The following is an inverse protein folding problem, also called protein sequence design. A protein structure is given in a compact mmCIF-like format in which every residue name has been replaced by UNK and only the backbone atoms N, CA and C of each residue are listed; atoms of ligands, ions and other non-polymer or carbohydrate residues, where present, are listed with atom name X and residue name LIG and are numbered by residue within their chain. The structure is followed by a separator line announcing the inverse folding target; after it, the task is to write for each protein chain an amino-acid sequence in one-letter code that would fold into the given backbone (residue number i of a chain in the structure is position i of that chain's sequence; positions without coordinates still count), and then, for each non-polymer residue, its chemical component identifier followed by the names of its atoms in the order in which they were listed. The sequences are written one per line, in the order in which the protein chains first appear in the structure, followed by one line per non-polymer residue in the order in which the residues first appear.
data_IF_811395451473
#
_entry.id   IF_811395451473
#
_cell.length_a   1.000
_cell.length_b   1.000
_cell.length_c   1.000
_cell.angle_alpha   90.00
_cell.angle_beta   90.00
_cell.angle_gamma   90.00
#
_symmetry.space_group_name_H-M   'P 1'
#
loop_
_entity.id
_entity.type
_entity.pdbx_description
1 polymer ?
#
# COMPACT_ATOMS: atom_id res chain seq x y z
N UNK A 1 2.58 16.26 -15.14
CA UNK A 1 3.71 15.57 -14.83
C UNK A 1 4.97 15.98 -14.43
N UNK A 2 5.22 15.20 -13.20
CA UNK A 2 6.65 15.47 -12.18
C UNK A 2 7.29 14.43 -12.48
N UNK A 3 8.69 14.42 -12.01
CA UNK A 3 9.75 13.38 -11.89
C UNK A 3 10.58 14.03 -10.85
N UNK A 4 10.64 12.62 -9.97
CA UNK A 4 11.13 13.19 -8.42
C UNK A 4 12.30 11.86 -8.11
N UNK A 5 13.23 11.99 -8.05
CA UNK A 5 13.91 11.38 -7.12
C UNK A 5 14.24 11.23 -5.74
N UNK A 6 14.50 10.29 -4.93
CA UNK A 6 14.50 10.40 -3.63
C UNK A 6 15.09 9.15 -3.10
N UNK A 7 16.22 9.14 -1.52
CA UNK A 7 17.13 8.31 -1.30
C UNK A 7 16.51 8.03 0.12
N UNK A 8 15.85 6.57 -0.14
CA UNK A 8 15.14 6.27 1.72
C UNK A 8 16.59 5.61 2.26
N UNK A 9 17.07 6.48 3.59
CA UNK A 9 17.99 5.22 4.10
C UNK A 9 17.10 4.58 5.16
N UNK A 10 18.29 3.54 5.63
CA UNK A 10 17.41 2.57 6.37
C UNK A 10 17.50 3.10 7.72
N UNK A 11 16.23 2.39 8.56
CA UNK A 11 16.15 2.91 9.84
C UNK A 11 17.11 2.53 11.01
N UNK A 12 17.03 2.99 12.04
CA UNK A 12 17.67 2.35 13.27
C UNK A 12 17.11 0.86 13.46
N UNK A 13 15.95 0.64 13.23
CA UNK A 13 15.38 -1.19 13.86
C UNK A 13 16.09 -2.08 12.84
N UNK A 14 16.13 -1.71 11.05
CA UNK A 14 16.46 -1.84 10.44
C UNK A 14 18.23 -2.41 10.17
N UNK A 15 18.70 -1.83 11.07
CA UNK A 15 19.71 -1.68 11.21
C UNK A 15 20.70 -2.31 12.52
N UNK A 16 19.67 -2.25 13.17
CA UNK A 16 20.21 -3.17 14.66
C UNK A 16 20.37 -4.58 14.62
N UNK A 17 21.92 -4.81 14.80
CA UNK A 17 22.02 -6.37 14.65
C UNK A 17 21.83 -7.22 16.03
N UNK A 18 21.41 -6.68 16.96
CA UNK A 18 20.74 -7.18 18.11
C UNK A 18 19.46 -8.25 17.97
N UNK A 19 19.49 -9.16 18.27
CA UNK A 19 18.69 -10.03 17.78
C UNK A 19 17.44 -9.96 18.53
N UNK A 20 16.32 -9.33 18.64
CA UNK A 20 15.25 -9.41 19.51
C UNK A 20 13.66 -10.25 19.43
N UNK A 21 13.23 -10.99 20.55
CA UNK A 21 12.29 -12.35 20.49
C UNK A 21 11.21 -11.73 20.31
N UNK A 22 10.11 -11.77 19.43
CA UNK A 22 8.93 -11.68 18.87
C UNK A 22 8.16 -12.66 19.69
N UNK A 23 8.26 -13.95 19.91
CA UNK A 23 7.22 -14.78 20.09
C UNK A 23 8.48 -16.55 20.26
N UNK A 24 7.99 -17.29 21.52
CA UNK A 24 8.48 -18.08 21.26
C UNK A 24 9.70 -19.10 20.29
N UNK A 25 9.20 -18.81 18.88
CA UNK A 25 9.78 -19.34 18.02
C UNK A 25 10.66 -18.15 16.81
N UNK A 26 9.88 -17.19 17.05
CA UNK A 26 10.21 -16.29 16.12
C UNK A 26 10.90 -14.66 16.65
N UNK A 27 12.31 -14.29 15.73
CA UNK A 27 13.00 -13.30 16.30
C UNK A 27 13.13 -12.11 15.01
N UNK A 28 13.46 -11.17 15.57
CA UNK A 28 13.97 -10.37 14.47
C UNK A 28 15.44 -9.37 14.48
N UNK A 29 15.97 -8.89 13.28
CA UNK A 29 17.04 -8.88 13.55
C UNK A 29 17.48 -8.08 12.42
N UNK A 30 17.91 -7.23 12.85
CA UNK A 30 18.02 -5.98 11.72
C UNK A 30 19.50 -6.29 10.62
N UNK A 31 20.25 -5.25 9.93
CA UNK A 31 21.10 -5.84 8.89
C UNK A 31 22.00 -4.62 8.88
N UNK A 32 22.97 -4.62 9.41
CA UNK A 32 24.33 -3.49 9.34
C UNK A 32 24.69 -3.53 7.89
N UNK A 33 24.61 -4.21 7.16
CA UNK A 33 24.99 -4.05 5.83
C UNK A 33 24.18 -3.72 4.61
N UNK A 34 22.71 -2.58 5.27
CA UNK A 34 21.93 -2.67 4.45
C UNK A 34 22.27 -0.93 3.92
N UNK A 35 22.35 -0.62 2.91
CA UNK A 35 22.62 0.52 2.18
C UNK A 35 20.89 1.32 1.60
N UNK A 36 21.38 2.84 1.30
CA UNK A 36 20.10 2.94 0.90
C UNK A 36 19.45 3.05 -0.26
N UNK A 37 18.60 2.90 0.06
CA UNK A 37 17.22 2.73 -1.88
C UNK A 37 17.53 3.87 -2.59
N UNK A 38 17.38 4.00 -3.69
CA UNK A 38 16.89 4.86 -4.64
C UNK A 38 15.63 5.05 -5.63
N UNK A 39 15.03 5.93 -5.12
CA UNK A 39 13.50 5.59 -5.71
C UNK A 39 13.50 6.68 -6.83
N UNK A 40 12.78 6.48 -7.51
CA UNK A 40 12.88 7.63 -9.05
C UNK A 40 11.10 6.93 -9.59
N UNK A 41 10.41 8.46 -9.41
CA UNK A 41 8.90 8.27 -9.66
C UNK A 41 8.76 9.16 -10.93
N UNK A 42 7.79 8.79 -11.93
CA UNK A 42 7.52 9.23 -12.65
C UNK A 42 6.14 9.08 -12.43
N UNK A 43 5.26 10.31 -12.94
CA UNK A 43 4.09 10.75 -12.58
C UNK A 43 3.16 11.56 -13.57
N UNK A 44 1.67 11.55 -14.01
CA UNK A 44 0.90 11.50 -15.00
C UNK A 44 -0.56 11.79 -14.09
N UNK A 45 -0.86 13.38 -13.98
CA UNK A 45 -2.09 13.49 -13.35
C UNK A 45 -3.22 14.12 -13.96
N UNK A 46 -4.22 14.11 -13.78
CA UNK A 46 -5.45 15.33 -14.49
C UNK A 46 -6.41 15.27 -13.65
N UNK A 47 -6.48 16.40 -13.31
CA UNK A 47 -7.62 16.39 -12.97
C UNK A 47 -8.96 17.29 -13.36
N UNK A 48 -10.09 17.25 -13.24
CA UNK A 48 -11.31 17.64 -13.38
C UNK A 48 -12.61 17.91 -12.49
N UNK A 49 -12.94 19.02 -12.68
CA UNK A 49 -14.31 19.29 -11.49
C UNK A 49 -15.41 19.99 -12.63
N UNK A 50 -16.76 19.09 -12.44
CA UNK A 50 -17.74 19.97 -12.21
C UNK A 50 -18.64 20.46 -11.27
N UNK A 51 -20.16 20.87 -11.75
CA UNK A 51 -20.80 20.85 -10.67
C UNK A 51 -21.30 20.38 -9.52
N UNK A 52 -21.51 18.56 -9.95
CA UNK A 52 -21.38 17.69 -8.70
C UNK A 52 -20.92 16.82 -8.98
N UNK A 53 -19.85 16.66 -9.31
CA UNK A 53 -18.08 15.58 -8.86
C UNK A 53 -17.35 16.53 -9.63
N UNK A 54 -16.10 15.68 -8.70
CA UNK A 54 -14.75 15.60 -9.30
C UNK A 54 -14.04 14.18 -9.42
N UNK A 55 -13.31 13.98 -10.34
CA UNK A 55 -12.14 13.21 -10.63
C UNK A 55 -11.06 13.66 -10.50
N UNK A 56 -10.12 12.76 -10.02
CA UNK A 56 -8.49 12.87 -10.07
C UNK A 56 -7.95 11.48 -10.29
N UNK A 57 -7.55 11.45 -11.82
CA UNK A 57 -6.48 10.30 -12.22
C UNK A 57 -5.42 10.63 -12.33
N UNK A 58 -4.34 10.03 -12.05
CA UNK A 58 -3.00 9.69 -11.42
C UNK A 58 -2.17 8.67 -12.01
N UNK A 59 -1.58 8.51 -12.97
CA UNK A 59 -0.84 7.08 -13.78
C UNK A 59 0.76 7.27 -13.29
N UNK A 60 1.28 6.80 -12.71
CA UNK A 60 2.75 6.53 -12.09
C UNK A 60 3.37 5.47 -12.60
N UNK A 61 4.89 5.48 -12.62
CA UNK A 61 5.86 4.54 -12.65
C UNK A 61 6.81 4.82 -11.66
N UNK A 62 6.93 3.86 -10.74
CA UNK A 62 7.95 3.77 -9.41
C UNK A 62 8.72 2.23 -9.56
N UNK A 63 10.08 3.37 -9.74
CA UNK A 63 11.39 2.59 -9.85
C UNK A 63 12.26 2.87 -8.56
N UNK A 64 12.46 1.33 -8.03
CA UNK A 64 13.60 1.41 -6.22
C UNK A 64 14.91 0.54 -7.13
N UNK A 65 16.00 1.23 -6.74
CA UNK A 65 17.16 0.33 -6.61
C UNK A 65 17.84 0.19 -5.20
N UNK A 66 18.11 -1.15 -4.95
CA UNK A 66 18.39 -1.47 -3.83
C UNK A 66 17.40 -1.54 -2.66
N UNK A 67 15.92 -1.72 -3.08
CA UNK A 67 14.75 -1.81 -2.42
C UNK A 67 15.16 -2.35 -0.91
N UNK A 68 14.77 -1.97 0.23
CA UNK A 68 15.09 -2.59 1.56
C UNK A 68 13.86 -3.45 1.58
N UNK A 69 13.40 -4.42 1.38
CA UNK A 69 12.31 -5.88 2.04
C UNK A 69 13.18 -6.41 3.35
N UNK A 70 11.98 -6.57 3.77
CA UNK A 70 11.99 -7.71 4.95
C UNK A 70 11.71 -9.38 4.48
N UNK A 71 12.72 -10.28 5.10
CA UNK A 71 12.86 -11.56 4.82
C UNK A 71 12.70 -12.20 5.78
N UNK A 72 12.19 -13.49 6.04
CA UNK A 72 12.02 -14.56 6.85
C UNK A 72 12.71 -15.69 6.11
N UNK A 73 13.86 -15.83 7.04
CA UNK A 73 14.54 -17.46 7.39
C UNK A 73 15.15 -18.17 8.45
N UNK A 74 14.73 -19.69 8.16
CA UNK A 74 14.78 -20.70 9.65
C UNK A 74 16.00 -20.80 9.65
N UNK A 75 16.56 -20.58 10.82
CA UNK A 75 17.72 -21.11 11.51
C UNK A 75 17.32 -22.18 12.71
N UNK A 76 17.75 -23.82 12.53
CA UNK A 76 17.36 -24.56 13.71
C UNK A 76 15.95 -24.79 13.54
N UNK A 77 15.27 -24.14 14.74
CA UNK A 77 14.18 -24.02 15.05
C UNK A 77 13.68 -22.45 15.61
N UNK A 78 14.01 -21.89 14.86
CA UNK A 78 13.71 -20.53 15.02
C UNK A 78 13.53 -19.97 13.70
N UNK A 79 12.57 -19.09 13.83
CA UNK A 79 11.93 -18.22 12.26
C UNK A 79 13.18 -16.98 12.96
N UNK A 80 13.74 -16.42 11.97
CA UNK A 80 14.28 -15.07 11.85
C UNK A 80 14.09 -14.19 10.74
N UNK A 81 13.34 -12.97 11.36
CA UNK A 81 12.96 -11.97 10.46
C UNK A 81 14.26 -10.59 10.32
N UNK A 82 14.18 -10.63 9.09
CA UNK A 82 15.85 -9.66 8.77
C UNK A 82 15.33 -9.05 7.29
N UNK A 83 16.58 -7.92 7.35
CA UNK A 83 15.95 -7.02 6.07
C UNK A 83 17.21 -7.35 5.18
N UNK A 84 17.14 -6.91 4.17
CA UNK A 84 18.36 -6.88 2.41
C UNK A 84 17.53 -6.15 1.69
N UNK A 85 18.72 -5.46 1.14
CA UNK A 85 18.53 -4.73 -0.05
C UNK A 85 18.26 -5.75 -1.17
N UNK A 86 16.69 -6.03 -1.99
CA UNK A 86 16.42 -6.18 -3.61
C UNK A 86 17.21 -5.59 -4.30
N UNK A 87 17.38 -6.08 -5.60
CA UNK A 87 17.77 -5.36 -6.42
C UNK A 87 17.76 -4.22 -7.31
N UNK A 88 15.84 -4.75 -7.27
CA UNK A 88 14.83 -3.56 -7.58
C UNK A 88 13.63 -3.86 -7.47
N UNK A 89 12.57 -2.93 -7.08
CA UNK A 89 11.22 -2.81 -7.17
C UNK A 89 10.24 -1.83 -8.00
N UNK A 90 9.75 -2.76 -9.06
CA UNK A 90 8.80 -1.82 -10.20
C UNK A 90 7.18 -1.48 -10.15
N UNK A 91 6.97 -0.57 -9.40
CA UNK A 91 5.52 -0.35 -9.64
C UNK A 91 5.21 0.23 -10.91
N UNK A 92 3.74 0.10 -11.47
CA UNK A 92 3.33 0.72 -12.53
C UNK A 92 1.31 0.64 -12.17
N UNK A 93 1.12 1.75 -12.26
CA UNK A 93 -0.39 1.54 -11.31
C UNK A 93 -0.79 3.18 -12.33
N UNK A 94 -2.04 3.22 -11.54
CA UNK A 94 -3.39 3.99 -12.03
C UNK A 94 -3.73 4.20 -10.47
N UNK A 95 -4.14 5.62 -10.27
CA UNK A 95 -5.11 5.95 -8.96
C UNK A 95 -5.93 6.64 -9.39
N UNK A 96 -7.31 6.49 -9.41
CA UNK A 96 -8.60 6.91 -9.40
C UNK A 96 -9.26 7.32 -8.60
N UNK A 97 -9.75 8.97 -7.93
CA UNK A 97 -10.37 9.29 -7.14
C UNK A 97 -11.89 10.20 -8.00
N UNK A 98 -12.77 9.66 -7.60
CA UNK A 98 -14.25 9.98 -8.29
C UNK A 98 -14.73 10.34 -6.45
N UNK A 99 -15.23 11.30 -6.85
CA UNK A 99 -16.43 11.95 -5.87
C UNK A 99 -17.68 12.95 -6.30
N UNK A 100 -18.67 11.98 -5.78
CA UNK A 100 -20.21 12.81 -6.57
C UNK A 100 -20.87 13.29 -6.04
N UNK A 101 -22.05 14.05 -5.79
CA UNK A 101 -22.86 14.37 -4.91
C UNK A 101 -24.61 14.46 -6.09
N UNK A 102 -24.31 13.40 -7.08
CA UNK A 102 -26.06 13.53 -7.45
C UNK A 102 -27.02 13.99 -7.06
N UNK A 103 -27.41 14.10 -6.00
CA UNK A 103 -28.35 14.43 -5.28
C UNK A 103 -28.31 15.08 -3.57
N UNK A 104 -29.24 16.06 -3.42
CA UNK A 104 -28.85 16.75 -1.96
C UNK A 104 -28.64 15.84 -0.84
N UNK A 105 -29.01 14.05 -0.89
CA UNK A 105 -29.39 13.50 0.04
C UNK A 105 -28.14 12.04 0.18
N UNK A 106 -27.48 12.81 -1.22
CA UNK A 106 -26.52 11.46 -1.48
C UNK A 106 -25.18 11.75 -1.67
N UNK A 107 -24.09 11.32 -1.33
CA UNK A 107 -22.44 11.69 -1.46
C UNK A 107 -22.16 10.35 -1.80
N UNK A 108 -21.14 10.07 -2.75
CA UNK A 108 -20.60 8.76 -3.29
C UNK A 108 -19.00 9.54 -3.22
N UNK A 109 -18.02 8.13 -2.48
CA UNK A 109 -16.77 8.88 -3.12
C UNK A 109 -16.08 7.45 -3.40
N UNK A 110 -15.48 7.32 -4.20
CA UNK A 110 -14.70 5.89 -4.98
C UNK A 110 -13.11 6.40 -5.07
N UNK A 111 -12.35 5.73 -4.22
CA UNK A 111 -11.29 5.90 -4.78
C UNK A 111 -10.36 4.19 -4.95
N UNK A 112 -9.73 4.68 -5.83
CA UNK A 112 -8.56 2.61 -6.58
C UNK A 112 -7.39 3.38 -6.51
N UNK A 113 -6.37 2.67 -6.01
CA UNK A 113 -5.54 2.25 -6.86
C UNK A 113 -4.67 1.03 -7.06
N UNK A 114 -4.59 0.75 -8.46
CA UNK A 114 -4.55 -0.57 -9.21
C UNK A 114 -3.17 -0.12 -9.82
N UNK A 115 -2.12 -1.15 -9.52
CA UNK A 115 -0.97 -1.47 -9.49
C UNK A 115 -0.13 -2.71 -9.65
N UNK A 116 0.56 -2.57 -10.93
CA UNK A 116 1.46 -4.04 -11.17
C UNK A 116 2.68 -3.66 -10.42
N UNK A 117 3.20 -4.63 -9.79
CA UNK A 117 4.32 -4.68 -8.72
C UNK A 117 5.28 -5.96 -9.24
N UNK A 118 6.56 -5.93 -9.32
CA UNK A 118 7.75 -6.80 -10.07
C UNK A 118 8.72 -6.37 -9.02
N UNK A 119 9.30 -7.46 -7.96
CA UNK A 119 10.19 -7.18 -7.10
C UNK A 119 11.38 -7.82 -7.91
N UNK A 120 12.29 -7.65 -7.62
CA UNK A 120 13.47 -8.76 -8.52
C UNK A 120 14.91 -8.82 -7.36
N UNK A 121 15.07 -9.51 -6.68
CA UNK A 121 16.35 -9.92 -5.80
C UNK A 121 17.08 -10.80 -5.78
N UNK A 122 18.15 -11.04 -5.17
CA UNK A 122 18.64 -12.27 -4.37
C UNK A 122 19.33 -12.20 -2.88
N UNK A 123 18.96 -13.29 -2.11
CA UNK A 123 19.69 -13.75 -0.87
C UNK A 123 19.93 -15.25 -0.88
N UNK A 124 21.47 -15.10 -0.31
CA UNK A 124 21.98 -16.28 0.07
C UNK A 124 22.32 -17.19 -1.38
N UNK A 125 22.35 -16.39 -2.63
CA UNK A 125 22.03 -17.31 -3.63
C UNK A 125 20.35 -17.75 -4.54
N UNK A 126 19.32 -18.06 -3.57
CA UNK A 126 17.94 -17.72 -3.91
C UNK A 126 17.57 -16.69 -4.28
N UNK A 127 16.80 -16.94 -5.40
CA UNK A 127 15.65 -15.31 -5.96
C UNK A 127 14.42 -15.15 -5.04
N UNK A 128 14.85 -14.16 -4.78
CA UNK A 128 13.64 -13.09 -3.94
C UNK A 128 12.76 -12.60 -4.65
N UNK A 129 12.49 -13.04 -5.80
CA UNK A 129 11.68 -12.54 -6.78
C UNK A 129 10.07 -12.42 -6.47
N UNK A 130 8.96 -11.75 -7.00
CA UNK A 130 7.57 -11.69 -6.91
C UNK A 130 7.01 -10.52 -7.97
N UNK A 131 5.91 -10.87 -8.31
CA UNK A 131 5.14 -10.30 -9.30
C UNK A 131 4.01 -10.13 -9.13
N UNK A 132 2.72 -8.99 -9.27
CA UNK A 132 1.41 -9.45 -9.67
C UNK A 132 0.76 -8.06 -9.85
N UNK A 133 -0.45 -8.33 -9.43
CA UNK A 133 -1.94 -6.66 -9.81
C UNK A 133 -1.98 -6.81 -8.25
N UNK A 134 -1.96 -5.72 -7.52
CA UNK A 134 -2.67 -5.60 -6.54
C UNK A 134 -3.66 -4.22 -6.65
N UNK A 135 -4.93 -4.24 -6.31
CA UNK A 135 -5.95 -3.30 -6.10
C UNK A 135 -6.39 -2.79 -4.72
N UNK A 136 -6.33 -1.65 -4.14
CA UNK A 136 -6.99 -0.96 -3.39
C UNK A 136 -8.03 0.14 -3.64
N UNK A 137 -9.17 -0.48 -2.72
CA UNK A 137 -10.19 0.29 -3.33
C UNK A 137 -10.93 0.80 -1.97
N UNK A 138 -11.38 1.89 -2.14
CA UNK A 138 -12.81 2.02 -0.87
C UNK A 138 -14.05 2.72 -1.63
N UNK A 139 -14.93 2.36 -0.99
CA UNK A 139 -15.50 2.94 -1.53
C UNK A 139 -16.54 3.28 0.01
N UNK A 140 -16.79 4.68 -0.48
CA UNK A 140 -18.12 5.61 0.53
C UNK A 140 -19.53 5.51 0.09
N UNK A 141 -20.40 5.86 0.90
CA UNK A 141 -21.34 5.92 0.31
C UNK A 141 -22.16 6.76 1.64
N UNK A 142 -22.82 8.46 1.58
CA UNK A 142 -23.24 9.11 2.91
C UNK A 142 -25.16 9.21 2.24
N UNK A 143 -25.47 8.77 3.07
CA UNK A 143 -26.85 9.04 2.62
C UNK A 143 -27.83 9.94 3.39
N UNK A 144 -28.59 10.75 3.07
CA UNK A 144 -29.17 11.88 4.18
C UNK A 144 -30.24 12.17 3.96
N UNK A 145 -31.34 10.81 4.43
CA UNK A 145 -32.61 10.59 4.27
C UNK A 145 -33.39 11.49 4.82
N UNK A 146 -33.21 12.48 6.06
CA UNK A 146 -34.14 13.45 6.36
C UNK A 146 -33.00 14.81 7.19
N UNK A 147 -33.97 15.34 7.72
CA UNK A 147 -32.84 16.24 8.29
C UNK A 147 -32.35 15.96 9.87
N UNK A 148 -30.98 16.47 10.02
CA UNK A 148 -30.09 15.92 11.25
C UNK A 148 -30.18 14.03 11.04
N UNK A 149 -30.56 13.36 10.13
CA UNK A 149 -30.17 11.72 9.96
C UNK A 149 -29.22 11.57 8.72
N UNK A 150 -28.21 10.84 9.19
CA UNK A 150 -26.96 10.22 8.19
C UNK A 150 -27.17 8.82 8.52
N UNK A 151 -26.75 8.25 7.31
CA UNK A 151 -26.25 6.36 7.07
C UNK A 151 -24.72 6.98 5.96
N UNK A 152 -24.14 5.88 6.73
CA UNK A 152 -23.17 5.50 6.24
C UNK A 152 -22.89 4.34 5.66
N UNK A 153 -22.04 4.09 4.53
CA UNK A 153 -21.42 2.82 3.98
C UNK A 153 -20.48 3.15 3.67
N UNK A 154 -19.39 2.08 4.28
CA UNK A 154 -17.98 1.98 3.72
C UNK A 154 -17.91 0.83 3.13
N UNK A 155 -16.96 0.55 2.27
CA UNK A 155 -16.36 -0.67 1.53
C UNK A 155 -14.72 -0.10 1.56
N UNK A 156 -14.59 -1.40 2.10
CA UNK A 156 -12.42 -1.75 1.56
C UNK A 156 -12.48 -2.87 1.02
N UNK A 157 -11.22 -3.22 0.06
CA UNK A 157 -11.16 -3.80 -0.76
C UNK A 157 -9.66 -3.59 -1.08
N UNK A 158 -8.63 -4.67 -0.35
CA UNK A 158 -7.50 -5.22 -1.06
C UNK A 158 -7.45 -6.18 -1.45
N UNK A 159 -6.97 -6.42 -2.93
CA UNK A 159 -6.52 -7.50 -3.37
C UNK A 159 -5.25 -8.24 -2.74
N UNK A 160 -4.36 -9.50 -3.56
CA UNK A 160 -3.60 -9.79 -2.97
C UNK A 160 -2.12 -8.41 -2.88
N UNK A 161 -1.26 -8.60 -2.30
CA UNK A 161 0.11 -7.93 -1.82
C UNK A 161 1.40 -8.73 -2.43
N UNK A 162 2.13 -8.29 -3.16
CA UNK A 162 3.15 -8.92 -3.52
C UNK A 162 4.80 -8.32 -2.67
N UNK A 163 5.21 -9.54 -1.39
CA UNK A 163 6.24 -9.53 -1.27
C UNK A 163 7.14 -9.99 -1.74
N UNK A 164 8.76 -10.29 -1.59
CA UNK A 164 9.72 -10.45 -2.03
C UNK A 164 9.56 -12.42 -1.73
N UNK A 165 9.24 -13.06 -0.97
CA UNK A 165 8.92 -14.12 -0.05
C UNK A 165 6.96 -14.78 0.41
N UNK A 166 6.69 -13.92 0.07
CA UNK A 166 5.00 -14.67 0.38
C UNK A 166 4.40 -13.47 -0.32
N UNK A 167 2.86 -13.66 -0.83
CA UNK A 167 1.68 -12.68 -1.55
C UNK A 167 0.80 -13.10 -0.50
N UNK A 168 0.14 -11.98 0.13
CA UNK A 168 -1.14 -11.71 1.12
C UNK A 168 -2.22 -12.24 0.39
N UNK A 169 -3.36 -12.72 1.42
CA UNK A 169 -4.48 -13.06 0.81
C UNK A 169 -5.54 -11.41 0.51
N UNK A 170 -6.36 -11.61 -0.27
CA UNK A 170 -7.32 -10.78 -0.64
C UNK A 170 -8.05 -10.35 1.00
N UNK A 171 -8.45 -9.09 1.10
CA UNK A 171 -9.03 -8.57 2.29
C UNK A 171 -9.87 -7.68 2.17
N UNK A 172 -11.62 -7.83 2.75
CA UNK A 172 -12.83 -7.24 2.44
C UNK A 172 -13.13 -6.70 3.62
N UNK A 173 -13.85 -5.54 4.29
CA UNK A 173 -14.15 -5.06 5.45
C UNK A 173 -14.92 -3.92 4.75
N UNK A 174 -16.34 -4.44 5.47
CA UNK A 174 -17.66 -3.22 5.31
C UNK A 174 -17.94 -3.03 6.88
N UNK A 175 -18.47 -1.48 6.58
CA UNK A 175 -19.01 -0.77 7.53
C UNK A 175 -19.71 0.16 7.37
N UNK A 176 -21.06 -0.24 8.42
CA UNK A 176 -22.56 0.77 8.33
C UNK A 176 -22.39 1.69 9.86
N UNK A 177 -22.62 2.91 9.21
CA UNK A 177 -22.64 3.78 10.32
C UNK A 177 -24.05 4.34 10.34
N UNK A 178 -24.72 5.18 11.42
CA UNK A 178 -25.95 5.91 11.53
C UNK A 178 -25.10 6.76 12.44
N UNK A 179 -26.35 8.12 11.97
CA UNK A 179 -26.43 9.07 12.54
C UNK A 179 -27.53 10.12 12.91
N UNK A 180 -28.30 10.06 14.38
CA UNK A 180 -29.13 10.72 14.21
C UNK A 180 -28.77 12.23 14.90
N UNK A 181 -29.33 13.54 14.82
CA UNK A 181 -29.60 14.59 15.73
C UNK A 181 -29.78 14.98 16.12
N UNK A 182 -30.84 14.30 17.55
CA UNK A 182 -31.61 14.94 18.64
C UNK A 182 -31.98 16.19 18.88
N UNK A 183 -33.21 16.63 18.67
CA UNK A 183 -33.42 18.49 18.99
C UNK A 183 -33.69 18.52 20.60
#
# INVERSE_FOLDING_TARGET
MAVSRRIGRPTYPQLNPYMSMVDATTYEQGNMNLQAEKATLLDVSYQRRWKSASLFANAYVNHTDGYISQITKLDGDKLITTYVNADKDVKVGLDLSLNMTPTKWMNLSVGTNTYHVSIKGRYEGADIANSGWTNNSTFMLDFLPWKGGNAQIQYFVTTSEYFPQLTSEPTHQMNIGFKQQLM
#
